data_IF_022178135141
#
_entry.id   IF_022178135141
#
_cell.length_a   1.000
_cell.length_b   1.000
_cell.length_c   1.000
_cell.angle_alpha   90.00
_cell.angle_beta   90.00
_cell.angle_gamma   90.00
#
_symmetry.space_group_name_H-M   'P 1'
#
loop_
_entity.id
_entity.type
_entity.pdbx_description
1 polymer ?
#
# COMPACT_ATOMS: atom_id res chain seq x y z
N UNK A 1 -21.61 -5.30 4.39
CA UNK A 1 -21.81 -3.87 4.07
C UNK A 1 -20.42 -3.17 3.03
N UNK A 2 -20.42 -2.95 1.36
CA UNK A 2 -19.45 -2.70 0.79
C UNK A 2 -18.94 -1.48 1.21
N UNK A 3 -17.65 -1.06 1.50
CA UNK A 3 -17.20 0.75 1.63
C UNK A 3 -17.48 1.17 0.48
N UNK A 4 -17.56 2.34 0.87
CA UNK A 4 -17.64 3.37 -0.61
C UNK A 4 -16.26 3.76 -0.70
N UNK A 5 -16.16 3.95 -2.20
CA UNK A 5 -15.10 4.08 -2.95
C UNK A 5 -14.07 5.58 -2.69
N UNK A 6 -15.01 6.50 -1.84
CA UNK A 6 -14.44 7.59 -1.67
C UNK A 6 -13.52 7.15 -0.16
N UNK A 7 -14.13 6.48 0.66
CA UNK A 7 -13.10 6.39 1.88
C UNK A 7 -11.67 5.50 1.10
N UNK A 8 -11.52 4.77 0.62
CA UNK A 8 -10.73 4.34 0.10
C UNK A 8 -9.48 4.95 -1.23
N UNK A 9 -10.19 6.01 -1.56
CA UNK A 9 -9.68 7.04 -2.32
C UNK A 9 -9.13 8.10 -1.31
N UNK A 10 -9.58 8.85 -0.34
CA UNK A 10 -8.97 9.46 1.22
C UNK A 10 -7.55 8.84 1.42
N UNK A 11 -7.82 7.48 1.33
CA UNK A 11 -6.88 6.84 2.18
C UNK A 11 -5.47 6.91 1.34
N UNK A 12 -5.58 5.95 -0.27
CA UNK A 12 -4.80 6.56 -1.20
C UNK A 12 -4.11 7.81 -1.60
N UNK A 13 -4.78 8.98 -1.28
CA UNK A 13 -4.89 10.57 -1.47
C UNK A 13 -3.58 10.54 -0.28
N UNK A 14 -3.89 10.41 0.65
CA UNK A 14 -3.00 10.52 1.74
C UNK A 14 -1.80 10.18 1.80
N UNK A 15 -1.71 8.53 1.62
CA UNK A 15 -0.49 8.12 1.25
C UNK A 15 0.13 8.56 -0.24
N UNK A 16 -0.27 8.60 -1.53
CA UNK A 16 0.49 9.25 -2.55
C UNK A 16 1.07 10.48 -2.10
N UNK A 17 0.63 11.40 -1.21
CA UNK A 17 0.96 12.50 -0.54
C UNK A 17 1.85 12.82 0.81
N UNK A 18 2.40 11.62 1.01
CA UNK A 18 3.44 11.58 2.21
C UNK A 18 4.64 12.26 1.96
N UNK A 19 5.61 12.47 2.95
CA UNK A 19 6.58 13.60 2.89
C UNK A 19 7.75 12.80 2.68
N UNK A 20 8.04 12.34 1.40
CA UNK A 20 9.32 11.30 1.09
C UNK A 20 9.18 11.48 -0.67
N UNK A 21 10.20 10.79 -1.00
CA UNK A 21 11.18 11.22 -2.28
C UNK A 21 9.50 10.50 -3.48
N UNK A 22 8.99 10.91 -3.97
CA UNK A 22 7.82 10.18 -5.27
C UNK A 22 8.55 9.33 -5.79
N UNK A 23 9.36 9.22 -6.35
CA UNK A 23 10.09 8.16 -7.00
C UNK A 23 10.76 7.00 -6.07
N UNK A 24 10.36 6.97 -5.14
CA UNK A 24 10.64 6.15 -3.90
C UNK A 24 9.40 5.19 -3.25
N UNK A 25 7.75 5.74 -3.25
CA UNK A 25 6.65 5.82 -3.12
C UNK A 25 6.31 4.88 -4.04
N UNK A 26 5.76 3.64 -3.72
CA UNK A 26 4.73 2.88 -4.44
C UNK A 26 3.40 2.61 -3.40
N UNK A 27 1.92 3.73 -4.13
CA UNK A 27 1.12 2.79 -3.75
C UNK A 27 0.09 1.44 -4.23
N UNK A 28 -0.09 0.76 -4.01
CA UNK A 28 -0.60 -0.86 -4.21
C UNK A 28 -1.57 -0.94 -3.46
N UNK A 29 -3.22 -1.03 -4.57
CA UNK A 29 -4.20 -0.95 -4.12
C UNK A 29 -4.81 -2.05 -4.13
N UNK A 30 -4.49 -3.35 -3.25
CA UNK A 30 -6.20 -4.42 -3.73
C UNK A 30 -7.30 -4.46 -3.58
N UNK A 31 -7.76 -5.11 -4.38
CA UNK A 31 -9.02 -5.42 -4.54
C UNK A 31 -9.88 -6.31 -4.62
N UNK A 32 -10.42 -6.23 -3.08
CA UNK A 32 -10.61 -7.79 -3.17
C UNK A 32 -12.37 -8.30 -4.39
N UNK A 33 -13.03 -7.15 -4.12
CA UNK A 33 -14.20 -7.27 -5.12
C UNK A 33 -13.89 -7.48 -6.44
N UNK A 34 -13.05 -6.71 -6.89
CA UNK A 34 -12.74 -6.79 -8.74
C UNK A 34 -13.88 -5.63 -9.18
N UNK A 35 -14.06 -5.31 -8.46
CA UNK A 35 -14.72 -3.87 -8.67
C UNK A 35 -14.33 -2.56 -9.90
N UNK A 36 -15.12 -2.52 -11.09
CA UNK A 36 -15.01 -1.70 -12.06
C UNK A 36 -14.88 -0.07 -11.30
N UNK A 37 -15.96 -0.02 -10.14
CA UNK A 37 -15.66 1.54 -9.74
C UNK A 37 -15.05 1.95 -8.54
N UNK A 38 -14.50 0.64 -8.33
CA UNK A 38 -13.07 1.10 -7.39
C UNK A 38 -12.28 1.27 -8.43
N UNK A 39 -11.83 0.73 -9.30
CA UNK A 39 -10.92 1.45 -10.39
C UNK A 39 -10.92 2.89 -10.89
N UNK A 40 -12.12 2.53 -11.23
CA UNK A 40 -12.63 4.13 -11.82
C UNK A 40 -12.81 5.29 -10.58
N UNK A 41 -12.61 5.12 -9.20
CA UNK A 41 -12.85 5.78 -8.22
C UNK A 41 -10.88 5.95 -7.89
N UNK A 42 -10.32 5.00 -8.19
CA UNK A 42 -8.76 5.52 -8.03
C UNK A 42 -8.39 6.62 -9.38
N UNK A 43 -9.16 6.21 -10.45
CA UNK A 43 -8.64 6.71 -11.89
C UNK A 43 -9.14 8.48 -11.82
N UNK A 44 -9.97 8.52 -11.03
CA UNK A 44 -10.12 10.39 -10.52
C UNK A 44 -9.92 10.44 -9.16
N UNK A 45 -9.13 9.72 -8.63
CA UNK A 45 -8.51 10.09 -7.11
C UNK A 45 -6.97 10.99 -8.46
N UNK A 46 -6.49 9.68 -8.62
CA UNK A 46 -5.19 10.03 -9.61
C UNK A 46 -5.16 11.82 -10.38
N UNK A 47 -6.61 11.90 -11.45
CA UNK A 47 -6.67 12.91 -11.57
C UNK A 47 -6.38 14.01 -10.51
N UNK A 48 -6.93 13.93 -9.74
CA UNK A 48 -6.95 15.08 -8.23
C UNK A 48 -5.26 15.14 -7.62
N UNK A 49 -4.41 13.82 -7.77
CA UNK A 49 -3.85 14.02 -6.73
C UNK A 49 -2.32 14.70 -7.19
N UNK A 50 -2.86 15.16 -8.71
CA UNK A 50 -2.16 16.11 -9.39
C UNK A 50 -2.07 17.17 -9.27
N UNK A 51 -3.07 17.75 -8.51
CA UNK A 51 -3.18 18.67 -7.77
C UNK A 51 -2.99 19.16 -6.12
N UNK A 52 -3.66 18.31 -5.58
CA UNK A 52 -3.38 18.03 -3.94
C UNK A 52 -1.37 17.59 -3.60
N UNK A 53 -1.02 16.86 -4.34
CA UNK A 53 0.17 16.73 -3.82
C UNK A 53 0.90 17.49 -4.25
N UNK A 54 1.25 18.92 -5.27
CA UNK A 54 1.81 20.49 -5.29
C UNK A 54 1.64 21.03 -4.03
N UNK A 55 -0.26 20.91 -3.94
CA UNK A 55 -0.86 21.75 -2.98
C UNK A 55 -0.35 21.34 -1.85
N UNK A 56 -0.01 20.26 -1.39
CA UNK A 56 0.42 20.05 -0.05
C UNK A 56 1.81 19.87 0.10
N UNK A 57 2.62 20.06 -0.75
CA UNK A 57 4.09 20.03 -0.52
C UNK A 57 4.33 21.76 -0.47
N UNK A 58 3.63 22.82 -1.50
CA UNK A 58 3.60 24.15 -1.41
C UNK A 58 3.27 24.69 0.17
N UNK A 59 1.79 24.01 0.68
CA UNK A 59 1.39 24.75 1.67
C UNK A 59 2.09 24.30 2.88
N UNK A 60 2.73 22.76 3.05
CA UNK A 60 3.63 22.12 4.09
C UNK A 60 2.03 21.53 4.76
N UNK A 61 1.00 20.98 4.11
CA UNK A 61 -0.14 20.35 4.69
C UNK A 61 0.14 19.22 5.46
N UNK A 62 -0.46 19.25 6.90
CA UNK A 62 0.16 18.33 7.79
C UNK A 62 -0.99 16.88 7.26
N UNK A 63 -1.84 17.44 7.58
CA UNK A 63 -3.12 15.95 7.51
C UNK A 63 -3.94 16.06 5.85
N UNK A 64 -2.79 14.80 5.38
CA UNK A 64 -2.93 15.32 4.08
C UNK A 64 -4.11 13.83 3.27
N UNK A 65 -4.70 14.02 4.17
CA UNK A 65 -6.11 13.30 4.04
C UNK A 65 -7.22 14.26 3.49
N UNK A 66 -7.61 14.88 2.34
CA UNK A 66 -8.32 15.82 2.17
C UNK A 66 -9.63 15.76 2.55
N UNK A 67 -10.52 14.80 2.93
CA UNK A 67 -11.94 14.53 3.53
C UNK A 67 -11.46 15.38 5.05
N UNK A 68 -10.70 15.33 5.48
CA UNK A 68 -10.20 15.83 7.20
C UNK A 68 -9.60 17.35 7.02
N UNK A 69 -8.76 17.52 5.86
CA UNK A 69 -8.17 18.80 5.30
C UNK A 69 -9.32 19.28 5.32
N UNK A 70 -10.47 19.18 4.85
CA UNK A 70 -11.33 20.41 4.40
C UNK A 70 -12.53 20.38 5.14
N UNK A 71 -12.50 19.93 6.24
CA UNK A 71 -13.48 19.46 7.39
C UNK A 71 -13.60 20.83 7.88
N UNK A 72 -12.64 21.35 8.44
CA UNK A 72 -12.35 23.01 8.69
C UNK A 72 -11.98 23.61 7.89
N UNK A 73 -12.48 24.77 8.24
CA UNK A 73 -12.06 26.31 7.52
C UNK A 73 -10.21 26.49 7.80
N UNK A 74 -9.34 27.01 6.99
CA UNK A 74 -8.60 27.27 7.21
C UNK A 74 -8.08 28.10 8.59
N UNK A 75 -7.06 27.80 9.60
CA UNK A 75 -6.85 28.84 10.42
C UNK A 75 -6.23 30.02 10.06
N UNK A 76 -6.98 31.40 10.26
CA UNK A 76 -6.47 32.49 10.18
C UNK A 76 -5.38 33.20 10.40
N UNK A 77 -4.28 32.77 10.69
CA UNK A 77 -3.14 33.08 11.26
C UNK A 77 -2.30 32.71 9.83
N UNK A 78 -2.14 34.18 8.88
CA UNK A 78 -1.17 34.00 7.39
C UNK A 78 -1.62 33.02 6.58
N UNK A 79 -2.79 33.20 6.14
CA UNK A 79 -3.37 32.91 4.57
C UNK A 79 -3.04 34.19 3.61
N UNK A 80 -1.79 34.29 2.75
CA UNK A 80 -1.49 35.14 1.74
C UNK A 80 -3.26 34.90 0.81
N UNK A 81 -3.43 36.25 -0.15
CA UNK A 81 -4.37 36.09 -1.19
C UNK A 81 -4.25 34.83 -1.95
N UNK A 82 -3.04 34.27 -2.38
CA UNK A 82 -2.96 33.15 -3.19
C UNK A 82 -3.15 31.83 -2.66
N UNK A 83 -2.86 31.90 -1.53
CA UNK A 83 -3.04 30.51 -0.75
C UNK A 83 -5.10 30.25 -0.07
N UNK A 84 -5.68 31.28 -0.20
CA UNK A 84 -6.64 31.69 -0.37
C UNK A 84 -7.56 31.18 -1.40
N UNK A 85 -7.44 31.64 -2.83
CA UNK A 85 -7.44 31.22 -3.87
C UNK A 85 -7.35 29.70 -4.26
N UNK A 86 -5.82 29.38 -3.99
CA UNK A 86 -5.47 28.02 -4.52
C UNK A 86 -6.47 27.37 -3.32
N UNK A 87 -6.79 26.84 -2.12
CA UNK A 87 -7.27 26.71 -1.00
C UNK A 87 -9.03 26.41 -1.56
N UNK A 88 -9.32 27.53 -2.12
CA UNK A 88 -10.68 27.71 -2.46
C UNK A 88 -11.17 27.00 -4.09
N UNK A 89 -10.16 27.07 -4.59
CA UNK A 89 -10.07 25.95 -6.02
C UNK A 89 -9.69 24.90 -6.03
N UNK A 90 -8.38 24.04 -4.84
CA UNK A 90 -8.76 22.69 -4.31
C UNK A 90 -9.81 22.14 -3.80
N UNK A 91 -10.52 22.85 -2.83
CA UNK A 91 -12.12 22.50 -2.38
C UNK A 91 -12.78 22.15 -2.93
N UNK A 92 -13.18 22.69 -4.19
CA UNK A 92 -14.24 22.64 -5.09
C UNK A 92 -13.68 21.48 -6.01
N UNK A 93 -12.36 21.57 -6.18
CA UNK A 93 -12.18 20.41 -7.52
C UNK A 93 -12.55 19.13 -6.35
N UNK A 94 -12.03 19.11 -5.47
CA UNK A 94 -12.18 17.93 -4.14
C UNK A 94 -13.91 17.60 -4.33
N UNK A 95 -14.75 18.18 -4.04
CA UNK A 95 -16.34 18.30 -3.90
C UNK A 95 -16.64 17.64 -5.33
N UNK A 96 -16.08 18.10 -6.33
CA UNK A 96 -16.29 17.72 -8.15
C UNK A 96 -15.46 16.01 -7.57
N UNK A 97 -14.22 15.43 -7.05
CA UNK A 97 -14.19 14.39 -6.89
C UNK A 97 -14.93 13.17 -6.42
N UNK A 98 -15.55 13.96 -4.81
CA UNK A 98 -16.76 13.07 -4.28
C UNK A 98 -17.99 12.82 -5.26
N UNK A 99 -18.29 13.87 -5.56
CA UNK A 99 -19.98 14.21 -6.27
C UNK A 99 -19.55 12.90 -7.48
N UNK A 100 -18.52 12.86 -8.27
CA UNK A 100 -18.37 12.06 -9.76
C UNK A 100 -18.30 10.61 -9.44
N UNK A 101 -17.80 10.36 -8.11
CA UNK A 101 -17.96 8.84 -7.59
C UNK A 101 -18.62 8.65 -6.97
N UNK A 102 -19.79 9.74 -6.18
CA UNK A 102 -20.93 9.35 -5.72
C UNK A 102 -22.12 9.05 -7.09
N UNK A 103 -22.14 9.80 -7.73
CA UNK A 103 -22.66 9.55 -9.29
C UNK A 103 -22.98 8.44 -9.76
N UNK A 104 -21.16 8.31 -9.54
CA UNK A 104 -20.66 6.72 -10.11
C UNK A 104 -20.95 5.52 -9.20
N UNK A 105 -21.76 6.08 -7.88
CA UNK A 105 -22.42 4.61 -7.35
C UNK A 105 -23.46 4.34 -7.49
N UNK A 106 -24.36 5.85 -7.81
CA UNK A 106 -25.63 5.56 -7.93
C UNK A 106 -26.18 5.00 -8.88
N UNK A 107 -25.56 5.49 -10.30
CA UNK A 107 -25.67 5.66 -11.74
C UNK A 107 -25.21 4.39 -12.37
N UNK A 108 -25.62 2.79 -11.97
CA UNK A 108 -24.84 1.42 -12.03
C UNK A 108 -24.67 1.40 -13.64
N UNK A 109 -25.36 2.20 -14.54
CA UNK A 109 -25.14 1.77 -16.41
C UNK A 109 -24.74 3.43 -16.81
N UNK A 110 -23.76 2.76 -17.34
CA UNK A 110 -22.96 3.40 -18.31
C UNK A 110 -22.17 4.73 -18.18
N UNK A 111 -21.46 5.07 -16.93
CA UNK A 111 -20.39 5.98 -16.36
C UNK A 111 -19.46 5.20 -16.90
N UNK A 112 -19.02 4.33 -17.87
CA UNK A 112 -17.75 3.98 -18.19
C UNK A 112 -17.88 4.71 -19.53
N UNK A 113 -18.72 5.10 -20.66
CA UNK A 113 -18.55 5.17 -21.83
C UNK A 113 -17.99 6.61 -21.99
N UNK A 114 -18.29 7.90 -21.05
CA UNK A 114 -17.73 9.02 -21.18
C UNK A 114 -16.59 9.30 -20.16
N UNK A 115 -16.20 8.30 -19.60
CA UNK A 115 -14.61 8.63 -18.85
C UNK A 115 -13.72 8.28 -19.71
N UNK A 116 -13.73 7.49 -20.65
CA UNK A 116 -12.36 6.75 -21.49
C UNK A 116 -11.65 6.25 -20.83
N UNK A 117 -11.90 5.34 -19.45
CA UNK A 117 -11.39 4.27 -19.04
C UNK A 117 -11.53 3.27 -19.32
N UNK A 118 -10.06 2.26 -20.08
CA UNK A 118 -10.39 0.97 -20.11
C UNK A 118 -10.71 -0.01 -19.14
N UNK A 119 -12.17 -0.37 -19.17
CA UNK A 119 -12.95 -1.37 -18.37
C UNK A 119 -13.10 -2.70 -19.00
N UNK A 120 -12.26 -3.12 -19.82
CA UNK A 120 -12.46 -4.35 -20.98
C UNK A 120 -11.89 -5.23 -20.03
N UNK A 121 -11.50 -5.62 -18.71
CA UNK A 121 -10.87 -6.64 -18.07
C UNK A 121 -11.44 -6.74 -17.07
N UNK A 122 -12.60 -5.94 -16.80
CA UNK A 122 -13.68 -6.00 -16.13
C UNK A 122 -14.99 -6.40 -16.75
N UNK A 123 -15.35 -6.94 -17.92
CA UNK A 123 -16.27 -7.38 -18.37
C UNK A 123 -16.77 -8.79 -18.60
N UNK A 124 -18.00 -8.98 -18.05
CA UNK A 124 -18.31 -10.71 -17.93
C UNK A 124 -17.63 -11.56 -16.68
N UNK A 125 -16.71 -10.66 -15.91
CA UNK A 125 -16.08 -11.19 -14.96
C UNK A 125 -17.28 -12.13 -13.37
N UNK A 126 -17.00 -12.36 -12.66
CA UNK A 126 -17.00 -12.81 -11.22
C UNK A 126 -16.78 -12.33 -10.22
N UNK A 127 -17.30 -11.69 -9.16
CA UNK A 127 -16.21 -11.46 -8.20
C UNK A 127 -15.39 -12.37 -7.16
N UNK A 128 -16.00 -13.96 -7.40
CA UNK A 128 -15.44 -15.22 -7.01
C UNK A 128 -14.33 -15.80 -7.90
N UNK A 129 -14.64 -15.67 -9.34
CA UNK A 129 -14.33 -16.61 -10.29
C UNK A 129 -13.73 -15.61 -11.67
N UNK A 130 -13.06 -14.85 -11.12
CA UNK A 130 -11.97 -14.06 -12.33
C UNK A 130 -10.53 -14.21 -12.29
N UNK A 131 -9.33 -13.81 -13.61
CA UNK A 131 -8.43 -13.73 -13.74
C UNK A 131 -7.73 -12.91 -12.97
N UNK A 132 -6.68 -12.71 -12.76
CA UNK A 132 -5.96 -11.52 -11.78
C UNK A 132 -5.72 -10.46 -13.05
N UNK A 133 -6.00 -9.03 -12.64
CA UNK A 133 -6.11 -7.83 -13.00
C UNK A 133 -5.40 -7.00 -12.64
N UNK A 134 -3.84 -6.83 -13.12
CA UNK A 134 -3.45 -5.74 -12.64
C UNK A 134 -3.10 -4.23 -13.27
N UNK A 135 -3.38 -3.27 -13.36
CA UNK A 135 -3.42 -2.05 -13.67
C UNK A 135 -2.22 -1.28 -13.47
N UNK A 136 -1.37 -0.71 -13.79
CA UNK A 136 -0.27 0.15 -13.71
C UNK A 136 -1.17 2.25 -13.82
N UNK A 137 -1.85 2.65 -13.01
CA UNK A 137 -2.26 3.49 -13.43
C UNK A 137 -1.44 4.94 -13.61
N UNK A 138 -0.56 4.89 -12.91
CA UNK A 138 0.81 6.06 -12.57
C UNK A 138 2.05 5.21 -12.23
N UNK A 139 2.86 5.28 -13.40
CA UNK A 139 4.15 5.18 -13.29
C UNK A 139 5.64 6.68 -13.30
N UNK A 140 6.22 6.80 -11.93
CA UNK A 140 6.66 7.77 -12.07
C UNK A 140 8.25 7.61 -12.52
N UNK A 141 8.30 8.17 -13.72
CA UNK A 141 9.58 8.60 -14.98
C UNK A 141 10.65 9.12 -14.20
N UNK A 142 10.76 9.20 -12.95
CA UNK A 142 11.94 9.97 -12.02
C UNK A 142 12.23 11.46 -12.85
N UNK A 143 12.32 11.98 -13.88
CA UNK A 143 12.75 13.14 -14.75
C UNK A 143 11.87 14.53 -14.06
N UNK A 144 10.57 14.75 -13.70
CA UNK A 144 9.63 15.54 -13.84
C UNK A 144 8.41 14.87 -13.03
N UNK A 145 8.39 13.73 -12.23
CA UNK A 145 7.07 13.50 -12.16
C UNK A 145 6.69 13.59 -10.14
N UNK A 146 5.80 14.53 -9.67
CA UNK A 146 5.78 14.43 -8.34
C UNK A 146 4.95 13.52 -7.59
N UNK A 147 4.71 12.52 -8.51
CA UNK A 147 3.08 11.40 -7.80
C UNK A 147 4.31 10.29 -8.02
N UNK A 148 4.66 9.29 -6.63
CA UNK A 148 4.07 8.16 -6.73
C UNK A 148 4.15 7.19 -7.24
N UNK A 149 4.28 6.14 -7.49
CA UNK A 149 3.80 5.05 -8.58
C UNK A 149 2.40 4.91 -8.10
N UNK A 150 1.16 4.56 -8.75
CA UNK A 150 -0.28 3.78 -8.86
C UNK A 150 -0.62 2.25 -9.01
N UNK A 151 -0.54 1.39 -8.24
CA UNK A 151 -1.01 0.05 -8.67
C UNK A 151 -2.25 -0.31 -8.44
N UNK A 152 -3.43 -0.58 -9.76
CA UNK A 152 -4.18 -1.62 -8.85
C UNK A 152 -4.15 -2.65 -8.89
N UNK A 153 -4.78 -3.74 -7.81
CA UNK A 153 -4.37 -5.08 -8.07
C UNK A 153 -5.31 -5.77 -7.36
N UNK A 154 -6.12 -6.83 -8.93
CA UNK A 154 -7.22 -7.66 -8.38
C UNK A 154 -6.70 -8.95 -8.17
N UNK A 155 -6.27 -9.45 -7.37
CA UNK A 155 -6.13 -11.18 -7.22
C UNK A 155 -6.76 -11.99 -8.21
N UNK A 156 -6.22 -13.35 -8.62
CA UNK A 156 -6.93 -14.54 -9.22
C UNK A 156 -7.99 -14.90 -8.37
N UNK A 157 -9.57 -15.03 -8.46
CA UNK A 157 -10.11 -16.01 -8.20
C UNK A 157 -10.64 -17.09 -8.43
N UNK A 158 -10.76 -17.99 -8.05
CA UNK A 158 -11.50 -19.18 -8.54
C UNK A 158 -12.64 -19.82 -7.66
N UNK A 159 -13.12 -20.45 -7.98
CA UNK A 159 -14.15 -21.11 -7.21
C UNK A 159 -13.84 -22.77 -6.63
N UNK A 160 -12.10 -22.88 -6.79
CA UNK A 160 -11.43 -24.55 -6.61
C UNK A 160 -10.79 -23.97 -5.01
N UNK A 161 -10.34 -22.58 -5.10
CA UNK A 161 -9.14 -22.02 -4.15
C UNK A 161 -9.46 -21.19 -3.31
N UNK A 162 -9.04 -22.04 -2.31
CA UNK A 162 -9.67 -20.67 -0.79
C UNK A 162 -8.81 -19.51 -1.35
N UNK A 163 -9.30 -18.60 -0.88
CA UNK A 163 -8.30 -17.38 -0.78
C UNK A 163 -8.16 -16.32 0.26
N UNK A 164 -8.38 -16.98 1.29
CA UNK A 164 -7.72 -16.54 2.71
C UNK A 164 -7.65 -15.25 3.12
N UNK A 165 -9.19 -14.52 2.47
CA UNK A 165 -9.01 -13.45 3.18
C UNK A 165 -8.36 -12.02 2.87
N UNK A 166 -8.17 -11.36 3.91
CA UNK A 166 -7.11 -10.18 4.10
C UNK A 166 -5.45 -10.94 3.39
N UNK A 167 -5.58 -11.79 4.38
CA UNK A 167 -4.02 -12.63 4.62
C UNK A 167 -3.56 -13.00 3.15
N UNK A 168 -4.30 -13.49 2.86
CA UNK A 168 -3.99 -13.99 1.02
C UNK A 168 -4.03 -12.82 0.02
N UNK A 169 -4.46 -11.56 0.41
CA UNK A 169 -4.50 -10.39 -0.53
C UNK A 169 -3.14 -9.76 0.12
N UNK A 170 -2.83 -10.01 1.00
CA UNK A 170 -1.77 -9.33 1.20
C UNK A 170 -0.23 -9.64 0.84
N UNK A 171 -0.65 -10.96 1.21
CA UNK A 171 0.46 -12.09 0.32
C UNK A 171 0.57 -11.33 -1.29
N UNK A 172 -1.04 -11.68 -1.95
CA UNK A 172 0.08 -11.51 -3.53
C UNK A 172 0.23 -9.79 -3.50
N UNK A 173 -0.48 -9.03 -2.72
CA UNK A 173 0.30 -7.71 -3.00
C UNK A 173 1.67 -7.54 -2.99
N UNK A 174 2.38 -8.11 -1.64
CA UNK A 174 3.74 -8.34 -1.59
C UNK A 174 4.66 -9.15 -2.58
N UNK A 175 4.18 -10.35 -3.08
CA UNK A 175 4.55 -10.69 -4.60
C UNK A 175 4.59 -9.84 -5.79
N UNK A 176 3.41 -9.20 -5.84
CA UNK A 176 3.36 -8.41 -6.86
C UNK A 176 4.04 -7.03 -7.01
N UNK A 177 4.30 -6.57 -5.72
CA UNK A 177 5.18 -5.57 -5.62
C UNK A 177 6.21 -5.74 -5.49
N UNK A 178 7.05 -7.44 -4.93
CA UNK A 178 8.10 -7.68 -5.34
C UNK A 178 8.53 -8.08 -6.66
N UNK A 179 8.16 -8.47 -8.07
CA UNK A 179 8.61 -8.46 -9.20
C UNK A 179 8.34 -7.08 -9.72
N UNK A 180 7.31 -5.84 -9.05
CA UNK A 180 7.29 -4.42 -10.31
C UNK A 180 7.95 -3.60 -9.17
N UNK A 181 8.45 -3.33 -8.00
CA UNK A 181 9.27 -2.53 -7.46
C UNK A 181 10.18 -3.13 -6.41
N UNK A 182 10.22 -3.59 -5.85
CA UNK A 182 10.88 -4.59 -4.94
C UNK A 182 11.11 -4.02 -3.54
N UNK A 183 10.56 -2.81 -3.31
CA UNK A 183 10.74 -1.99 -2.25
C UNK A 183 11.29 -2.76 -0.90
N UNK A 184 12.27 -2.40 0.18
CA UNK A 184 12.72 -3.02 1.15
C UNK A 184 12.18 -2.96 2.46
N UNK A 185 11.13 -1.88 2.36
CA UNK A 185 10.12 -1.62 3.57
C UNK A 185 8.51 -1.72 2.92
N UNK A 186 7.69 -2.54 3.95
CA UNK A 186 6.00 -2.53 3.52
C UNK A 186 5.14 -2.14 4.40
N UNK A 187 4.83 -0.56 4.47
CA UNK A 187 3.87 -0.16 4.70
C UNK A 187 2.14 -0.90 4.37
N UNK A 188 1.80 -1.03 5.73
CA UNK A 188 0.03 -2.15 5.11
C UNK A 188 -0.73 -1.12 5.73
N UNK A 189 -1.98 -0.47 5.39
CA UNK A 189 -2.93 0.29 5.29
C UNK A 189 -4.38 -0.43 5.20
N UNK A 190 -4.79 0.24 6.35
CA UNK A 190 -6.58 -0.61 5.80
C UNK A 190 -7.42 0.53 4.66
N UNK A 191 -7.96 0.48 4.27
CA UNK A 191 -8.80 1.58 3.54
C UNK A 191 -9.69 2.58 4.41
N UNK A 192 -10.01 2.84 5.51
CA UNK A 192 -10.31 3.41 6.29
C UNK A 192 -9.68 4.07 7.40
N UNK A 193 -8.10 3.84 6.71
CA UNK A 193 -6.83 4.61 7.57
C UNK A 193 -6.04 5.57 6.71
N UNK A 194 -5.88 6.82 7.37
CA UNK A 194 -4.85 7.91 6.46
C UNK A 194 -3.88 8.31 7.44
N UNK A 195 -2.72 8.61 6.84
CA UNK A 195 -1.99 9.25 7.36
C UNK A 195 -2.29 10.49 8.22
N UNK A 196 -1.64 10.57 9.59
CA UNK A 196 -2.21 11.97 10.26
C UNK A 196 -0.54 12.95 10.01
N UNK A 197 0.44 12.37 10.26
CA UNK A 197 1.74 12.97 10.41
C UNK A 197 2.39 12.76 8.95
N UNK A 198 2.70 13.12 8.04
CA UNK A 198 3.40 13.02 6.63
C UNK A 198 4.38 12.53 6.75
N UNK A 199 5.45 13.06 7.61
CA UNK A 199 6.60 12.65 8.23
C UNK A 199 6.61 10.96 8.76
N UNK A 200 5.72 10.28 8.91
CA UNK A 200 5.74 8.65 9.52
C UNK A 200 6.71 7.99 8.87
N UNK A 201 6.46 8.05 7.24
CA UNK A 201 7.58 7.13 6.73
C UNK A 201 9.04 7.32 7.15
N UNK A 202 9.70 9.02 7.56
CA UNK A 202 10.83 9.43 7.81
C UNK A 202 11.26 8.58 9.27
N UNK A 203 10.00 8.87 9.82
CA UNK A 203 9.85 8.21 11.61
C UNK A 203 10.65 7.13 11.69
N UNK A 204 9.45 5.78 10.67
CA UNK A 204 9.94 4.36 10.67
C UNK A 204 11.18 4.08 10.13
N UNK A 205 12.15 5.38 9.14
CA UNK A 205 13.46 5.14 8.34
C UNK A 205 13.97 5.07 9.67
N UNK A 206 14.31 6.29 10.55
CA UNK A 206 14.70 6.31 11.69
C UNK A 206 14.76 5.36 12.89
N UNK A 207 14.07 4.34 12.88
CA UNK A 207 13.83 3.68 14.12
C UNK A 207 14.88 2.52 13.14
N UNK A 208 14.17 2.18 11.82
CA UNK A 208 15.03 0.90 11.08
C UNK A 208 16.56 1.41 10.44
N UNK A 209 17.29 2.34 10.91
CA UNK A 209 18.39 3.16 10.37
C UNK A 209 19.20 3.81 11.65
N UNK A 210 18.40 3.29 12.67
CA UNK A 210 19.29 4.06 14.16
C UNK A 210 21.05 3.73 14.08
N UNK A 211 21.26 2.24 13.90
CA UNK A 211 22.22 1.71 14.57
C UNK A 211 22.46 0.47 13.61
N UNK A 212 23.99 -0.06 13.71
CA UNK A 212 24.57 -0.80 12.35
C UNK A 212 23.99 -2.20 13.20
N UNK A 213 24.22 -1.85 14.87
CA UNK A 213 23.63 -3.09 15.76
C UNK A 213 22.56 -3.91 15.61
N UNK A 214 21.60 -2.77 15.89
CA UNK A 214 19.99 -2.89 15.75
C UNK A 214 19.36 -3.28 14.66
N UNK A 215 20.29 -2.72 13.29
CA UNK A 215 19.89 -3.13 12.13
C UNK A 215 19.22 -4.76 11.09
N UNK A 216 19.62 -5.24 12.16
CA UNK A 216 19.03 -6.73 11.95
C UNK A 216 17.66 -7.41 12.98
N UNK A 217 18.06 -6.67 13.87
CA UNK A 217 16.79 -6.99 15.09
C UNK A 217 15.25 -7.10 14.79
N UNK A 218 15.41 -5.59 13.85
CA UNK A 218 14.13 -4.66 13.71
C UNK A 218 13.33 -5.10 13.09
N UNK A 219 11.89 -6.39 13.03
CA UNK A 219 11.40 -6.77 12.22
C UNK A 219 10.40 -5.76 11.31
N UNK A 220 9.99 -5.13 12.44
CA UNK A 220 9.06 -4.16 11.81
C UNK A 220 8.31 -2.98 12.83
N UNK A 221 7.98 -2.05 11.86
CA UNK A 221 7.47 -0.38 13.14
C UNK A 221 6.37 -0.62 13.07
N UNK A 222 5.25 -1.08 14.31
CA UNK A 222 3.86 -0.56 14.49
C UNK A 222 3.79 1.03 14.95
N UNK A 223 2.99 1.76 14.23
CA UNK A 223 1.95 2.91 14.77
C UNK A 223 1.07 2.79 15.16
N UNK A 224 0.69 3.26 16.40
CA UNK A 224 -0.11 3.40 17.41
C UNK A 224 -1.67 3.63 16.48
N UNK A 225 -2.86 3.12 16.76
CA UNK A 225 -4.03 3.24 15.84
C UNK A 225 -4.69 4.66 16.06
N UNK A 226 -4.70 5.54 16.06
CA UNK A 226 -6.14 6.80 15.81
C UNK A 226 -7.15 6.24 15.63
N UNK A 227 -8.46 6.52 16.23
CA UNK A 227 -9.95 6.80 16.09
C UNK A 227 -10.27 8.38 15.85
N UNK A 228 -10.40 9.02 14.67
CA UNK A 228 -11.43 10.09 14.68
C UNK A 228 -12.68 10.56 14.85
N UNK A 229 -13.41 11.44 15.44
CA UNK A 229 -14.76 11.30 15.87
C UNK A 229 -15.25 10.57 17.05
N UNK A 230 -14.34 10.56 18.29
CA UNK A 230 -14.22 9.17 19.22
C UNK A 230 -15.32 10.16 20.10
N UNK A 231 -15.86 9.44 20.82
CA UNK A 231 -16.56 10.28 22.24
C UNK A 231 -15.84 10.41 23.38
N UNK A 232 -15.77 11.43 23.88
CA UNK A 232 -15.22 11.88 24.70
C UNK A 232 -15.04 11.56 25.90
N UNK A 233 -15.77 10.55 26.34
CA UNK A 233 -16.39 9.97 27.18
C UNK A 233 -15.99 8.39 27.36
N UNK A 234 -15.76 7.95 25.81
CA UNK A 234 -15.07 6.64 25.28
C UNK A 234 -16.47 5.43 25.77
N UNK A 235 -17.48 5.74 25.75
CA UNK A 235 -18.50 4.39 26.66
C UNK A 235 -18.16 2.92 26.35
N UNK A 236 -17.86 2.34 25.22
CA UNK A 236 -17.44 1.58 24.50
C UNK A 236 -16.36 1.00 24.54
N UNK A 237 -15.10 1.99 24.86
CA UNK A 237 -13.95 2.03 24.78
C UNK A 237 -13.01 1.62 22.94
N UNK A 238 -13.64 2.10 22.40
CA UNK A 238 -13.59 1.92 20.70
C UNK A 238 -12.62 3.08 20.61
N UNK A 239 -11.75 3.55 21.01
CA UNK A 239 -10.65 4.64 20.92
C UNK A 239 -9.26 3.83 21.32
N UNK A 240 -9.59 2.28 22.08
CA UNK A 240 -8.44 1.39 22.21
C UNK A 240 -7.35 2.34 23.42
N UNK A 241 -7.54 3.32 24.07
CA UNK A 241 -6.67 4.07 24.74
C UNK A 241 -5.89 3.34 25.45
N UNK A 242 -6.37 2.34 26.11
CA UNK A 242 -5.86 1.32 27.57
C UNK A 242 -4.64 0.53 26.53
N UNK A 243 -5.48 -0.20 25.17
CA UNK A 243 -4.02 -0.94 24.78
C UNK A 243 -2.85 0.02 24.44
N UNK A 244 -3.48 0.97 23.02
CA UNK A 244 -1.86 1.65 22.15
C UNK A 244 -1.32 2.96 23.48
N UNK A 245 -1.66 3.27 24.59
CA UNK A 245 -1.30 4.54 24.88
C UNK A 245 -0.21 3.78 26.51
N UNK A 246 -1.19 2.50 26.67
CA UNK A 246 -0.79 1.90 27.89
C UNK A 246 0.22 0.70 27.75
N UNK A 247 -0.62 -0.60 27.52
CA UNK A 247 -0.04 -1.91 27.18
C UNK A 247 1.02 -1.71 26.48
N UNK A 248 0.36 -1.37 25.32
CA UNK A 248 1.69 -1.63 23.95
C UNK A 248 2.94 -0.65 24.22
N UNK A 249 2.71 0.15 25.15
CA UNK A 249 4.22 1.11 25.93
C UNK A 249 4.62 -0.01 26.67
N UNK A 250 3.67 -0.48 27.69
CA UNK A 250 4.60 -1.47 28.61
C UNK A 250 5.57 -2.89 27.74
N UNK A 251 4.96 -3.21 26.86
CA UNK A 251 4.93 -4.47 25.83
C UNK A 251 6.71 -4.34 24.96
N UNK A 252 5.98 -2.31 24.75
CA UNK A 252 7.36 -1.87 24.15
C UNK A 252 8.93 -2.24 24.98
N UNK A 253 9.23 -2.12 26.08
CA UNK A 253 10.17 -2.87 26.74
C UNK A 253 10.79 -4.01 27.12
N UNK A 254 9.96 -4.88 26.22
CA UNK A 254 10.04 -6.61 26.35
C UNK A 254 10.64 -6.90 25.09
N UNK A 255 9.55 -7.08 23.68
CA UNK A 255 10.25 -7.26 22.68
C UNK A 255 9.49 -6.34 21.66
N UNK A 256 8.84 -5.69 21.81
CA UNK A 256 7.81 -4.90 20.86
C UNK A 256 6.40 -5.08 20.81
N UNK A 257 6.13 -3.95 20.19
CA UNK A 257 3.77 -4.26 20.23
C UNK A 257 4.19 -5.60 19.60
N UNK A 258 2.55 -5.90 19.59
CA UNK A 258 2.23 -7.26 18.49
C UNK A 258 1.69 -6.23 17.37
N UNK A 259 2.26 -7.21 16.28
CA UNK A 259 1.11 -6.80 14.84
C UNK A 259 -0.50 -6.30 15.01
N UNK A 260 -0.95 -5.22 14.89
CA UNK A 260 -2.10 -4.77 14.79
C UNK A 260 -3.37 -4.94 13.65
N UNK A 261 -2.49 -5.09 12.31
CA UNK A 261 -3.34 -5.91 11.37
C UNK A 261 -3.42 -4.39 10.19
N UNK A 262 -2.84 -3.00 10.79
CA UNK A 262 -2.31 -1.52 10.16
C UNK A 262 -1.68 -1.20 10.33
N UNK A 263 -0.79 0.19 9.83
CA UNK A 263 -0.44 1.13 10.30
C UNK A 263 0.94 -0.08 10.55
N UNK A 264 1.61 -0.46 9.77
CA UNK A 264 2.48 -0.92 10.60
C UNK A 264 3.18 -0.81 9.11
N UNK A 265 4.94 -0.96 9.07
CA UNK A 265 6.17 -0.64 8.66
C UNK A 265 6.88 -2.21 8.77
N UNK A 266 6.71 -3.06 7.82
CA UNK A 266 7.72 -4.39 7.61
C UNK A 266 8.74 -4.41 7.15
N UNK A 267 9.85 -5.35 7.20
CA UNK A 267 11.13 -5.24 6.29
C UNK A 267 10.73 -6.47 5.24
N UNK A 268 11.07 -6.03 4.21
CA UNK A 268 10.55 -7.09 3.17
C UNK A 268 11.04 -8.65 3.20
N UNK A 269 12.27 -8.65 3.75
CA UNK A 269 13.24 -9.73 3.72
C UNK A 269 12.73 -10.37 5.37
N UNK A 270 12.36 -10.04 6.16
CA UNK A 270 11.88 -10.64 7.56
C UNK A 270 10.40 -11.48 7.06
N UNK A 271 9.66 -10.53 5.81
CA UNK A 271 8.04 -11.17 5.52
C UNK A 271 8.82 -12.29 4.85
N UNK A 272 9.84 -12.87 3.93
CA UNK A 272 10.50 -13.31 3.50
C UNK A 272 11.39 -14.71 4.17
N UNK A 273 10.79 -14.43 5.79
CA UNK A 273 11.21 -15.80 6.63
C UNK A 273 12.73 -15.30 6.57
N UNK A 274 13.55 -14.23 6.43
CA UNK A 274 15.11 -14.18 6.55
C UNK A 274 14.99 -13.20 8.21
N UNK A 275 15.35 -14.24 8.98
CA UNK A 275 15.50 -13.64 10.40
C UNK A 275 17.02 -13.03 10.83
N UNK A 276 16.74 -12.45 11.69
CA UNK A 276 18.21 -12.15 12.27
C UNK A 276 19.31 -12.77 12.78
N UNK A 277 19.89 -13.29 12.33
CA UNK A 277 21.18 -14.38 12.74
C UNK A 277 20.58 -15.83 12.74
N UNK A 278 19.48 -15.94 11.53
CA UNK A 278 19.52 -17.15 10.41
C UNK A 278 20.70 -17.09 9.37
N UNK A 279 21.45 -18.67 9.17
CA UNK A 279 22.07 -18.73 8.49
C UNK A 279 21.71 -17.78 6.83
N UNK A 280 22.83 -17.13 6.26
CA UNK A 280 22.14 -16.84 4.98
C UNK A 280 21.76 -17.77 3.86
N UNK A 281 21.10 -18.99 3.85
CA UNK A 281 21.10 -20.02 2.55
C UNK A 281 21.07 -19.34 1.70
N UNK A 282 20.29 -19.08 1.31
CA UNK A 282 19.66 -18.09 -0.35
C UNK A 282 20.98 -16.91 -0.63
N UNK A 283 21.42 -16.38 0.20
CA UNK A 283 22.37 -15.77 -0.47
C UNK A 283 23.92 -16.43 -0.90
N UNK A 284 24.43 -17.41 -0.05
CA UNK A 284 25.02 -18.22 0.25
C UNK A 284 25.32 -18.97 -1.54
N UNK A 285 24.06 -18.84 -2.18
CA UNK A 285 23.90 -19.99 -3.26
C UNK A 285 24.17 -21.30 -3.26
N UNK A 286 23.70 -21.84 -1.78
CA UNK A 286 23.58 -22.88 -1.09
C UNK A 286 22.18 -24.01 -1.74
N UNK A 287 20.87 -22.61 -1.47
CA UNK A 287 19.83 -23.28 -2.07
C UNK A 287 19.34 -24.25 -2.82
N UNK A 288 19.41 -24.98 -3.39
CA UNK A 288 18.49 -25.96 -4.14
C UNK A 288 17.51 -25.13 -4.84
N UNK A 289 17.00 -25.62 -5.82
CA UNK A 289 16.17 -24.92 -7.14
C UNK A 289 14.76 -25.52 -6.39
N UNK A 290 14.71 -26.72 -5.61
CA UNK A 290 13.20 -27.14 -5.35
C UNK A 290 13.30 -26.57 -4.37
N UNK A 291 13.95 -25.87 -3.00
CA UNK A 291 13.65 -25.07 -1.81
C UNK A 291 13.09 -23.92 -2.12
N UNK A 292 14.09 -22.94 -3.39
CA UNK A 292 13.60 -21.91 -3.97
C UNK A 292 11.81 -22.16 -4.33
N UNK A 293 11.59 -23.01 -4.91
CA UNK A 293 10.09 -23.31 -5.01
C UNK A 293 9.26 -23.16 -4.44
N UNK A 294 9.83 -24.46 -3.35
CA UNK A 294 9.02 -24.23 -2.06
C UNK A 294 9.05 -23.27 -1.31
N UNK A 295 9.69 -22.09 -1.12
CA UNK A 295 9.67 -20.72 -0.55
C UNK A 295 8.80 -19.97 -1.45
N UNK A 296 9.16 -19.73 -2.66
CA UNK A 296 8.75 -18.53 -3.19
C UNK A 296 8.08 -18.68 -4.44
N UNK A 297 7.78 -19.76 -4.64
CA UNK A 297 6.74 -20.83 -6.07
C UNK A 297 7.88 -20.53 -7.31
N UNK A 298 7.01 -21.20 -7.97
CA UNK A 298 7.40 -21.49 -9.56
C UNK A 298 7.96 -19.93 -10.52
N UNK A 299 7.79 -18.87 -9.81
CA UNK A 299 7.99 -17.84 -11.15
C UNK A 299 9.40 -17.69 -10.47
N UNK A 300 10.28 -17.64 -11.21
CA UNK A 300 12.19 -17.65 -11.89
C UNK A 300 12.09 -16.24 -11.41
N UNK A 301 11.35 -15.08 -12.11
CA UNK A 301 11.51 -13.92 -11.69
C UNK A 301 11.26 -13.31 -10.66
N UNK A 302 10.26 -14.00 -9.88
CA UNK A 302 9.89 -13.52 -9.17
C UNK A 302 11.17 -14.34 -7.38
N UNK A 303 11.41 -15.24 -7.74
CA UNK A 303 12.49 -15.92 -6.67
C UNK A 303 13.87 -15.23 -7.03
N UNK A 304 14.32 -14.51 -8.20
CA UNK A 304 15.49 -13.96 -8.59
C UNK A 304 15.12 -12.46 -7.82
N UNK A 305 14.16 -11.74 -7.79
CA UNK A 305 13.54 -10.69 -6.93
C UNK A 305 13.85 -10.98 -5.16
N UNK A 306 13.22 -11.98 -5.11
CA UNK A 306 13.43 -12.20 -4.10
C UNK A 306 14.61 -12.28 -3.16
N UNK A 307 15.29 -13.21 -3.43
CA UNK A 307 16.49 -13.31 -3.38
C UNK A 307 17.71 -12.42 -3.25
N UNK A 308 17.32 -11.41 -4.73
CA UNK A 308 17.91 -9.87 -4.43
C UNK A 308 17.71 -8.96 -3.63
N UNK A 309 16.13 -8.83 -2.79
CA UNK A 309 16.03 -8.68 -1.40
C UNK A 309 16.51 -8.56 -0.24
N UNK A 310 17.77 -9.54 -0.14
CA UNK A 310 18.43 -10.56 1.04
C UNK A 310 19.74 -9.41 0.50
N UNK A 311 20.47 -9.25 -0.28
CA UNK A 311 21.68 -8.39 -0.85
C UNK A 311 21.03 -6.82 0.18
N UNK A 312 22.19 -6.87 0.82
CA UNK A 312 22.65 -6.24 1.55
C UNK A 312 22.70 -4.61 0.71
N UNK A 313 21.65 -3.58 0.62
CA UNK A 313 21.75 -2.19 0.11
C UNK A 313 23.07 -1.10 -0.21
N UNK A 314 24.33 -1.71 0.59
CA UNK A 314 25.35 -1.09 0.42
C UNK A 314 26.73 -1.18 -0.96
N UNK A 315 25.96 -2.24 -1.34
CA UNK A 315 26.58 -2.43 -2.69
C UNK A 315 25.97 -1.48 -3.87
N UNK A 316 26.74 -1.27 -4.69
CA UNK A 316 26.79 -0.31 -6.17
C UNK A 316 25.43 -0.89 -6.71
N UNK A 317 24.57 -1.81 -7.00
CA UNK A 317 23.65 -2.52 -7.75
C UNK A 317 22.69 -1.40 -8.03
N UNK A 318 22.60 -1.27 -9.49
CA UNK A 318 21.19 -1.08 -9.47
C UNK A 318 20.59 -2.03 -9.12
N UNK A 319 19.56 -1.25 -8.54
CA UNK A 319 18.19 -1.79 -8.06
C UNK A 319 17.85 -3.11 -8.57
N UNK A 320 16.77 -3.75 -8.28
CA UNK A 320 15.98 -5.26 -9.08
C UNK A 320 14.73 -4.47 -8.64
N UNK A 321 14.24 -4.91 -9.70
CA UNK A 321 14.24 -4.92 -10.98
C UNK A 321 14.69 -3.39 -11.05
N UNK A 322 15.72 -3.47 -12.76
CA UNK A 322 16.35 -2.51 -13.15
C UNK A 322 15.11 -1.39 -13.17
N UNK A 323 15.73 0.01 -12.96
CA UNK A 323 14.96 1.14 -13.09
C UNK A 323 14.28 1.19 -14.67
N UNK A 324 12.88 1.51 -14.42
CA UNK A 324 12.01 1.79 -15.51
C UNK A 324 11.27 0.51 -16.65
N UNK A 325 10.19 1.03 -16.69
CA UNK A 325 9.37 0.13 -17.53
C UNK A 325 8.80 -0.56 -16.30
N UNK A 326 7.85 -0.84 -15.30
CA UNK A 326 7.07 -1.79 -15.03
C UNK A 326 6.54 -2.69 -15.49
N UNK A 327 5.57 -2.09 -16.85
CA UNK A 327 5.01 -2.85 -17.89
C UNK A 327 5.86 -4.33 -18.26
N UNK A 328 7.42 -4.30 -18.33
CA UNK A 328 8.45 -4.98 -18.85
C UNK A 328 7.99 -6.60 -17.91
N UNK A 329 7.61 -6.49 -16.19
CA UNK A 329 7.10 -7.33 -15.34
C UNK A 329 5.86 -7.64 -15.00
N UNK A 330 4.89 -7.46 -16.29
CA UNK A 330 3.08 -7.56 -15.85
C UNK A 330 3.25 -8.89 -15.72
N UNK A 331 3.70 -9.66 -16.75
CA UNK A 331 3.66 -11.08 -16.99
C UNK A 331 3.77 -12.08 -15.76
N UNK A 332 4.91 -11.48 -14.91
CA UNK A 332 5.21 -12.28 -13.69
C UNK A 332 4.85 -11.96 -12.48
N UNK A 333 4.17 -10.75 -12.71
CA UNK A 333 3.50 -10.18 -11.77
C UNK A 333 2.28 -10.69 -11.39
N UNK A 334 1.20 -10.93 -12.91
CA UNK A 334 -0.07 -11.69 -12.90
C UNK A 334 -0.16 -13.12 -12.74
N UNK A 335 1.25 -13.60 -12.81
CA UNK A 335 1.57 -15.20 -12.65
C UNK A 335 1.93 -15.48 -11.21
N UNK A 336 2.15 -14.31 -10.34
CA UNK A 336 2.23 -14.18 -9.35
C UNK A 336 0.84 -14.02 -8.19
N UNK A 337 0.21 -13.44 -8.93
CA UNK A 337 -1.63 -13.26 -8.56
C UNK A 337 -2.08 -13.86 -8.60
N UNK A 338 -1.54 -15.34 -9.35
CA UNK A 338 -2.75 -16.32 -9.24
C UNK A 338 -2.98 -16.96 -8.17
N UNK A 339 -4.60 -17.86 -8.18
CA UNK A 339 -4.78 -18.75 -7.17
C UNK A 339 -4.55 -19.78 -6.98
N UNK A 340 -3.74 -20.46 -7.96
CA UNK A 340 -2.83 -21.60 -7.39
C UNK A 340 -1.55 -21.53 -6.66
N UNK A 341 -0.91 -20.38 -6.85
CA UNK A 341 0.36 -19.73 -7.13
C UNK A 341 1.32 -20.68 -5.42
N UNK A 342 -0.02 -20.12 -4.60
CA UNK A 342 0.70 -20.69 -2.82
C UNK A 342 0.21 -22.47 -2.55
N UNK A 343 0.11 -23.58 -3.88
CA UNK A 343 -0.28 -24.76 -3.44
C UNK A 343 1.29 -25.10 -3.34
N UNK A 344 1.14 -26.22 -2.13
CA UNK A 344 2.61 -26.48 -1.95
C UNK A 344 3.90 -25.68 -1.89
N UNK A 345 3.76 -24.51 -1.51
CA UNK A 345 4.49 -23.37 -0.95
C UNK A 345 4.41 -23.19 0.47
N UNK A 346 5.38 -22.45 0.80
CA UNK A 346 5.77 -22.24 2.33
C UNK A 346 4.89 -20.88 2.33
N UNK A 347 3.99 -20.48 1.46
CA UNK A 347 3.24 -19.04 1.69
C UNK A 347 2.00 -19.28 2.77
N UNK A 348 2.06 -18.10 3.73
CA UNK A 348 0.98 -18.12 4.97
C UNK A 348 1.48 -19.60 5.87
N UNK A 349 2.56 -20.66 6.03
CA UNK A 349 2.38 -21.13 6.82
C UNK A 349 3.73 -20.85 7.24
N UNK A 350 4.98 -20.72 6.48
CA UNK A 350 6.21 -20.19 7.83
C UNK A 350 6.83 -18.85 6.69
N UNK A 351 5.98 -18.62 5.59
CA UNK A 351 6.61 -17.04 5.40
C UNK A 351 5.18 -16.60 5.15
N UNK A 352 5.56 -15.01 5.53
CA UNK A 352 4.36 -13.98 5.20
C UNK A 352 3.52 -14.28 6.57
N UNK A 353 2.26 -13.55 5.94
CA UNK A 353 1.10 -13.39 7.05
C UNK A 353 0.20 -14.63 7.16
N UNK A 354 0.55 -15.12 7.99
CA UNK A 354 -0.17 -16.92 8.40
C UNK A 354 -1.95 -17.00 7.98
N UNK A 355 -2.44 -17.70 7.41
CA UNK A 355 -3.33 -18.29 7.26
C UNK A 355 -4.46 -18.45 8.52
N UNK A 356 -4.17 -18.78 9.49
CA UNK A 356 -4.68 -19.24 11.03
C UNK A 356 -5.50 -18.70 11.43
#
# INVERSE_FOLDING_TARGET
>A
MLEPPIITVNTVLSLMALDYPSNKLSCYVSDDGCSPLTFYALNEALNFAKIWIPFCKKYDVQVRAPFMYFSTPPHHLHSSTQFQYDWKTLKVEYEKLERKIKEAEENRIGWHEESGIDLAAFSNISTKHHPSIIKILWENKEVSDELPHLIYVSREKSFKHHHHCKAGAMNVLTRVSGVLTNAPYILNVDCDMFVNNPQVVLHAMCVFLNSKDDLEDIGYVQTPQCFYDGLKDDPFGNQLVVVFEYSARGIMGLQGPFYSGTGCFHRRKVLYAQFPHHTIYFLDGKASEQELIKTFGYSKTFAKSATYAFKDQNTNTSGYPPKGLLNNNLEAANQVAGCGYEISTSWGSEVFFSFT
#
